data_IF_592550986736
#
_entry.id   IF_592550986736
#
_cell.length_a   1.000
_cell.length_b   1.000
_cell.length_c   1.000
_cell.angle_alpha   90.00
_cell.angle_beta   90.00
_cell.angle_gamma   90.00
#
_symmetry.space_group_name_H-M   'P 1'
#
loop_
_entity.id
_entity.type
_entity.pdbx_description
1 polymer ?
#
# COMPACT_ATOMS: atom_id res chain seq x y z
N UNK A 1 -3.58 -19.86 16.39
CA UNK A 1 -4.34 -18.62 15.91
C UNK A 1 -3.93 -18.28 14.30
N UNK A 2 -5.09 -18.26 13.08
CA UNK A 2 -5.52 -18.42 12.28
C UNK A 2 -5.21 -16.87 11.30
N UNK A 3 -4.01 -16.75 10.56
CA UNK A 3 -3.91 -15.82 9.47
C UNK A 3 -4.91 -15.52 8.85
N UNK A 4 -5.40 -14.25 9.27
CA UNK A 4 -6.80 -13.46 7.81
C UNK A 4 -5.82 -12.93 6.59
N UNK A 5 -5.11 -13.53 5.63
CA UNK A 5 -4.75 -13.22 4.45
C UNK A 5 -5.60 -12.05 3.79
N UNK A 6 -4.72 -11.30 3.18
CA UNK A 6 -5.20 -10.70 2.54
C UNK A 6 -5.38 -11.33 1.09
N UNK A 7 -7.04 -10.78 0.75
CA UNK A 7 -7.55 -11.73 -0.55
C UNK A 7 -6.56 -11.44 -2.11
N UNK A 8 -6.75 -12.26 -2.64
CA UNK A 8 -5.60 -11.43 -4.13
C UNK A 8 -7.00 -10.67 -4.97
N UNK A 9 -6.45 -10.15 -5.69
CA UNK A 9 -7.19 -9.03 -6.24
C UNK A 9 -6.76 -9.19 -7.77
N UNK A 10 -8.24 -9.65 -8.48
CA UNK A 10 -8.24 -9.93 -9.79
C UNK A 10 -7.91 -8.80 -10.69
N UNK A 11 -7.06 -8.71 -12.09
CA UNK A 11 -6.78 -7.25 -12.65
C UNK A 11 -8.13 -7.02 -13.29
N UNK A 12 -8.02 -5.91 -13.89
CA UNK A 12 -8.84 -5.46 -14.76
C UNK A 12 -8.30 -5.21 -16.19
N UNK A 13 -9.61 -5.25 -16.90
CA UNK A 13 -8.70 -4.83 -18.26
C UNK A 13 -8.10 -3.83 -18.80
N UNK A 14 -6.86 -4.13 -19.69
CA UNK A 14 -6.01 -3.59 -19.81
C UNK A 14 -4.50 -3.09 -18.80
N UNK A 15 -4.34 -4.27 -17.88
CA UNK A 15 -3.62 -4.64 -17.00
C UNK A 15 -2.63 -5.37 -17.61
N UNK A 16 -0.67 -4.88 -17.18
CA UNK A 16 -0.19 -6.04 -17.60
C UNK A 16 0.35 -5.68 -19.01
N UNK A 17 1.22 -6.80 -19.89
CA UNK A 17 2.02 -6.60 -20.50
C UNK A 17 1.37 -7.46 -21.70
N UNK A 18 0.70 -8.50 -21.80
CA UNK A 18 -0.25 -9.33 -22.83
C UNK A 18 -1.12 -8.27 -23.59
N UNK A 19 -1.01 -7.91 -24.76
CA UNK A 19 -1.81 -6.90 -25.35
C UNK A 19 -3.08 -8.14 -25.60
N UNK A 20 -4.23 -7.98 -24.94
CA UNK A 20 -5.32 -9.30 -25.29
C UNK A 20 -5.59 -9.70 -24.15
N UNK A 21 -6.94 -9.15 -23.51
CA UNK A 21 -7.25 -9.65 -21.89
C UNK A 21 -7.02 -11.01 -22.14
N UNK A 22 -6.50 -11.25 -20.69
CA UNK A 22 -6.57 -12.89 -20.24
C UNK A 22 -8.32 -13.01 -19.93
N UNK A 23 -8.62 -13.93 -19.68
CA UNK A 23 -10.14 -14.74 -19.63
C UNK A 23 -10.58 -14.21 -18.63
N UNK A 24 -9.69 -13.95 -17.45
CA UNK A 24 -10.04 -14.10 -15.83
C UNK A 24 -10.22 -12.50 -15.60
N UNK A 25 -9.83 -11.75 -16.76
CA UNK A 25 -9.61 -9.96 -16.46
C UNK A 25 -10.72 -9.47 -16.41
N UNK A 26 -11.38 -8.69 -15.45
CA UNK A 26 -12.54 -8.08 -15.14
C UNK A 26 -12.84 -6.79 -16.46
N UNK A 27 -13.67 -7.02 -17.48
CA UNK A 27 -13.91 -5.83 -18.08
C UNK A 27 -14.84 -5.01 -17.49
N UNK A 28 -13.87 -3.54 -18.07
CA UNK A 28 -14.91 -2.27 -17.41
C UNK A 28 -16.25 -2.17 -18.10
N UNK A 29 -16.46 -3.13 -19.30
CA UNK A 29 -18.03 -2.88 -19.70
C UNK A 29 -19.06 -3.63 -18.53
N UNK A 30 -18.47 -4.65 -17.93
CA UNK A 30 -19.54 -5.10 -16.59
C UNK A 30 -19.62 -4.57 -15.26
N UNK A 31 -18.61 -3.09 -15.18
CA UNK A 31 -18.44 -2.39 -14.72
C UNK A 31 -19.19 -0.53 -14.70
N UNK A 32 -19.97 -0.96 -16.13
CA UNK A 32 -20.81 0.55 -16.73
C UNK A 32 -21.86 0.83 -15.86
N UNK A 33 -22.14 2.15 -15.12
CA UNK A 33 -22.80 2.80 -14.46
C UNK A 33 -22.86 2.14 -12.48
N UNK A 34 -21.54 1.78 -12.36
CA UNK A 34 -21.28 1.83 -11.08
C UNK A 34 -19.95 2.57 -10.40
N UNK A 35 -20.74 3.40 -9.21
CA UNK A 35 -19.65 4.28 -8.80
C UNK A 35 -18.26 3.31 -7.96
N UNK A 36 -17.31 3.40 -8.75
CA UNK A 36 -15.89 3.34 -7.94
C UNK A 36 -15.12 3.91 -7.22
N UNK A 37 -14.58 3.71 -6.14
CA UNK A 37 -13.66 4.36 -5.58
C UNK A 37 -12.33 3.52 -5.89
N UNK A 38 -11.27 4.78 -6.28
CA UNK A 38 -9.94 4.69 -7.06
C UNK A 38 -8.82 4.78 -6.41
N UNK A 39 -7.93 4.18 -6.06
CA UNK A 39 -7.30 4.44 -4.96
C UNK A 39 -5.79 4.10 -5.70
N UNK A 40 -4.27 4.84 -5.52
CA UNK A 40 -3.15 4.63 -6.15
C UNK A 40 -2.64 3.30 -5.20
N UNK A 41 -2.00 2.64 -6.44
CA UNK A 41 -1.16 1.37 -5.89
C UNK A 41 -0.15 2.16 -5.36
N UNK A 42 0.70 1.52 -3.95
CA UNK A 42 1.94 1.99 -3.84
C UNK A 42 2.68 0.57 -3.76
N UNK A 43 3.86 0.53 -3.73
CA UNK A 43 4.94 -0.33 -4.34
C UNK A 43 5.38 -0.43 -3.07
N UNK A 44 5.53 -1.19 -1.80
CA UNK A 44 5.52 -2.16 -0.58
C UNK A 44 5.67 -3.37 -0.24
N UNK A 45 5.57 -3.59 1.21
CA UNK A 45 5.06 -4.56 1.72
C UNK A 45 3.75 -4.83 2.39
N UNK A 46 2.57 -5.35 1.70
CA UNK A 46 1.82 -5.83 2.26
C UNK A 46 1.72 -6.05 3.95
N UNK A 47 1.34 -5.43 4.75
CA UNK A 47 1.68 -5.75 5.88
C UNK A 47 -0.14 -5.37 6.36
N UNK A 48 -0.24 -5.89 7.78
CA UNK A 48 -1.83 -5.51 9.07
C UNK A 48 -0.86 -5.98 10.36
N UNK A 49 -1.60 -4.88 10.91
CA UNK A 49 -2.34 -4.52 12.55
C UNK A 49 -3.27 -4.99 13.08
N UNK A 50 -3.42 -6.25 14.08
CA UNK A 50 -5.04 -6.10 15.08
C UNK A 50 -4.20 -6.84 16.28
N UNK A 51 -4.98 -6.75 16.92
CA UNK A 51 -5.21 -7.70 18.06
C UNK A 51 -5.60 -9.09 18.92
N UNK A 52 -5.22 -9.93 19.56
CA UNK A 52 -6.13 -10.75 19.53
C UNK A 52 -7.62 -10.57 21.05
N UNK A 53 -7.99 -11.91 21.03
CA UNK A 53 -8.76 -11.42 22.18
C UNK A 53 -8.07 -10.88 23.62
N UNK A 54 -7.11 -11.39 23.51
CA UNK A 54 -6.22 -10.75 25.53
C UNK A 54 -5.84 -9.72 25.09
N UNK A 55 -5.78 -8.59 23.79
CA UNK A 55 -5.13 -7.45 23.50
C UNK A 55 -3.63 -7.31 23.00
N UNK A 56 -3.29 -8.80 22.80
CA UNK A 56 -1.94 -8.63 22.35
C UNK A 56 -1.50 -8.15 20.79
N UNK A 57 -0.43 -7.20 20.68
CA UNK A 57 -0.67 -6.92 19.38
C UNK A 57 -0.04 -8.00 18.43
N UNK A 58 -1.02 -8.19 17.51
CA UNK A 58 -0.83 -8.82 16.30
C UNK A 58 -0.07 -8.06 14.54
N UNK A 59 0.83 -8.42 14.67
CA UNK A 59 1.12 -7.86 13.06
C UNK A 59 2.09 -9.00 12.23
N UNK A 60 1.49 -8.67 10.81
CA UNK A 60 1.46 -9.81 10.06
C UNK A 60 2.12 -9.27 8.65
N UNK A 61 2.76 -10.08 8.07
CA UNK A 61 2.88 -9.77 6.47
C UNK A 61 2.00 -10.74 5.72
N UNK A 62 2.22 -10.45 4.25
CA UNK A 62 0.85 -11.48 3.29
C UNK A 62 1.09 -13.14 3.69
N UNK A 63 1.83 -13.70 4.37
CA UNK A 63 1.92 -14.78 4.54
C UNK A 63 2.16 -15.61 5.79
N UNK A 64 2.71 -14.58 6.54
CA UNK A 64 2.75 -15.11 8.10
C UNK A 64 2.84 -13.93 9.14
N UNK A 65 2.34 -14.42 10.89
CA UNK A 65 2.48 -13.44 11.60
C UNK A 65 4.08 -13.26 11.58
N UNK A 66 4.62 -11.93 12.18
CA UNK A 66 5.83 -11.63 12.21
C UNK A 66 5.84 -11.75 13.82
N UNK A 67 6.55 -12.86 13.82
CA UNK A 67 6.64 -12.95 15.15
C UNK A 67 8.53 -13.24 15.72
N UNK A 68 9.05 -12.31 14.87
CA UNK A 68 10.62 -12.71 14.80
C UNK A 68 11.99 -12.87 14.53
N UNK A 69 12.78 -13.14 14.20
CA UNK A 69 14.07 -13.96 13.31
C UNK A 69 14.48 -13.03 12.23
N UNK A 70 15.79 -13.17 11.82
CA UNK A 70 16.57 -12.25 11.19
C UNK A 70 15.60 -11.88 9.71
N UNK A 71 14.79 -12.86 8.84
CA UNK A 71 14.05 -12.70 7.89
C UNK A 71 13.08 -11.38 8.12
N UNK A 72 13.12 -10.85 9.37
CA UNK A 72 11.98 -9.93 9.72
C UNK A 72 12.18 -8.65 9.60
N UNK A 73 13.77 -8.47 9.38
CA UNK A 73 14.39 -7.15 9.64
C UNK A 73 13.86 -6.37 8.45
N UNK A 74 12.86 -5.85 8.07
CA UNK A 74 12.26 -5.10 6.93
C UNK A 74 11.30 -4.86 7.63
N UNK A 75 11.10 -5.34 8.73
CA UNK A 75 9.54 -4.92 9.67
C UNK A 75 9.92 -4.52 10.83
N UNK A 76 11.32 -4.30 11.23
CA UNK A 76 12.00 -4.04 12.16
C UNK A 76 11.29 -2.99 13.16
N UNK A 77 10.72 -2.18 11.60
CA UNK A 77 10.57 -0.39 12.43
C UNK A 77 8.89 -0.83 12.20
N UNK A 78 8.52 -1.25 11.67
CA UNK A 78 6.94 -1.21 11.88
C UNK A 78 6.61 -2.26 12.95
N UNK A 79 7.13 -3.12 13.68
CA UNK A 79 6.99 -3.39 14.84
C UNK A 79 7.06 -2.47 15.97
N UNK A 80 8.34 -1.80 16.02
CA UNK A 80 8.29 -0.60 16.98
C UNK A 80 7.64 0.41 16.82
N UNK A 81 7.06 0.79 15.34
CA UNK A 81 5.86 1.85 15.52
C UNK A 81 4.76 1.55 16.16
N UNK A 82 4.43 -0.05 15.82
CA UNK A 82 2.92 -0.22 16.25
C UNK A 82 2.89 -0.97 17.40
N UNK A 83 3.98 -0.96 18.13
CA UNK A 83 4.01 -1.01 19.27
C UNK A 83 3.91 0.47 20.37
N UNK A 84 4.57 1.37 19.84
CA UNK A 84 4.38 2.60 20.11
C UNK A 84 2.64 2.90 20.21
N UNK A 85 2.31 2.58 19.25
CA UNK A 85 0.57 3.47 18.95
C UNK A 85 -0.28 2.14 19.43
N UNK A 86 0.21 0.96 19.78
CA UNK A 86 -0.59 0.09 20.49
C UNK A 86 -1.77 0.73 21.56
N UNK A 87 -1.18 1.61 22.06
CA UNK A 87 -2.46 2.08 23.29
C UNK A 87 -3.52 2.82 22.56
N UNK A 88 -3.34 3.49 21.20
CA UNK A 88 -4.47 4.07 20.48
C UNK A 88 -5.19 3.62 19.57
N UNK A 89 -4.37 2.21 19.65
CA UNK A 89 -5.28 1.76 17.69
C UNK A 89 -5.66 0.25 18.26
N UNK A 90 -5.29 0.26 20.21
CA UNK A 90 -6.36 -0.99 20.36
C UNK A 90 -7.80 -0.96 21.01
N UNK A 91 -7.84 0.34 21.44
CA UNK A 91 -9.41 0.82 21.58
C UNK A 91 -10.25 0.75 20.69
N UNK A 92 -9.68 1.42 19.37
CA UNK A 92 -10.75 1.41 18.14
C UNK A 92 -10.23 -0.02 17.45
N UNK A 93 -9.35 -0.84 17.29
CA UNK A 93 -9.53 -1.50 16.78
C UNK A 93 -10.07 -3.14 17.09
N UNK A 94 -10.04 -3.20 18.33
CA UNK A 94 -10.26 -4.28 19.00
C UNK A 94 -9.81 -5.54 18.94
N UNK A 95 -10.15 -6.89 19.03
CA UNK A 95 -9.71 -8.09 18.88
C UNK A 95 -10.57 -8.43 17.33
N UNK A 96 -11.52 -7.12 16.89
CA UNK A 96 -12.46 -7.52 15.84
C UNK A 96 -11.98 -6.87 14.21
N UNK A 97 -10.99 -5.81 14.37
CA UNK A 97 -10.79 -5.11 13.09
C UNK A 97 -9.43 -5.79 12.54
N UNK A 98 -9.10 -5.95 11.65
CA UNK A 98 -7.61 -6.33 11.01
C UNK A 98 -7.67 -4.90 10.19
N UNK A 99 -6.25 -4.36 10.42
CA UNK A 99 -6.17 -3.26 9.58
C UNK A 99 -5.36 -3.01 8.39
N UNK A 100 -5.47 -3.23 7.56
CA UNK A 100 -4.25 -3.58 6.66
C UNK A 100 -3.59 -2.23 5.66
N UNK A 101 -2.48 -2.43 5.47
CA UNK A 101 -1.67 -1.24 4.84
C UNK A 101 -0.80 -1.82 3.74
N UNK A 102 -0.06 -0.79 3.59
CA UNK A 102 1.26 -0.92 2.03
C UNK A 102 2.45 -0.05 3.92
N UNK A 103 3.58 -1.29 3.89
CA UNK A 103 4.75 -0.86 4.53
C UNK A 103 5.91 -0.70 3.79
N UNK A 104 5.88 0.52 3.31
CA UNK A 104 6.70 1.34 2.48
C UNK A 104 8.08 1.63 3.18
N UNK A 105 8.71 1.25 4.05
CA UNK A 105 10.09 1.22 4.40
C UNK A 105 11.33 0.99 3.50
N UNK A 106 11.45 -0.34 3.24
CA UNK A 106 12.17 -0.57 1.84
C UNK A 106 11.93 -0.43 0.84
N UNK A 107 12.48 0.06 0.00
CA UNK A 107 12.31 0.10 -1.36
C UNK A 107 12.00 -1.09 -2.43
N UNK A 108 11.25 -1.20 -2.90
CA UNK A 108 10.84 -2.34 -3.64
C UNK A 108 11.42 -1.80 -5.04
N UNK A 109 10.66 -1.94 -6.41
CA UNK A 109 10.88 -1.62 -7.39
C UNK A 109 10.62 0.40 -7.85
N UNK A 110 9.54 0.49 -7.29
CA UNK A 110 9.46 2.28 -6.84
C UNK A 110 10.58 2.49 -5.86
N UNK A 111 10.98 3.95 -5.88
CA UNK A 111 12.10 4.63 -4.85
C UNK A 111 10.93 6.18 -4.76
N UNK A 112 10.00 5.77 -3.01
CA UNK A 112 9.34 7.21 -3.23
C UNK A 112 10.61 7.89 -2.06
N UNK A 113 10.47 9.29 -2.23
CA UNK A 113 11.47 10.16 -1.49
C UNK A 113 10.62 11.14 -0.70
N UNK A 114 9.20 11.24 -0.72
CA UNK A 114 8.36 11.96 -0.08
C UNK A 114 7.08 11.62 0.60
N UNK A 115 7.24 10.06 1.34
CA UNK A 115 6.30 9.44 2.22
C UNK A 115 5.99 10.45 2.88
N UNK A 116 4.54 10.45 3.54
CA UNK A 116 3.86 11.18 4.76
C UNK A 116 4.05 10.25 5.82
N UNK A 117 3.95 8.76 5.75
CA UNK A 117 4.35 7.89 7.00
C UNK A 117 4.83 6.59 6.18
N UNK A 118 5.50 5.69 6.35
CA UNK A 118 5.43 4.05 5.85
C UNK A 118 4.45 3.41 6.21
N UNK A 119 3.76 3.58 6.98
CA UNK A 119 2.23 2.54 7.01
C UNK A 119 1.37 3.25 6.50
N UNK A 120 0.91 2.90 5.08
CA UNK A 120 -0.32 3.78 4.51
C UNK A 120 -1.36 2.32 4.00
N UNK A 121 -2.56 3.14 5.17
CA UNK A 121 -3.40 1.70 5.44
C UNK A 121 -4.36 2.27 3.77
N UNK A 122 -5.23 0.54 3.53
CA UNK A 122 -5.62 0.79 2.44
C UNK A 122 -7.08 -0.41 2.54
N UNK A 123 -7.00 -0.89 3.67
CA UNK A 123 -8.30 -1.83 3.73
C UNK A 123 -8.48 -1.92 4.85
N UNK A 124 -9.26 -2.10 5.44
CA UNK A 124 -9.64 -3.00 7.03
C UNK A 124 -10.83 -3.93 7.34
N UNK A 125 -10.14 -4.99 7.05
CA UNK A 125 -11.57 -6.55 7.79
C UNK A 125 -12.42 -6.18 8.80
N UNK A 126 -13.63 -6.47 9.17
CA UNK A 126 -14.42 -6.86 10.25
C UNK A 126 -14.25 -8.24 10.46
N UNK A 127 -13.60 -8.78 10.99
CA UNK A 127 -13.93 -10.47 11.87
C UNK A 127 -14.98 -11.24 11.80
N UNK A 128 -16.07 -9.98 12.51
CA UNK A 128 -17.20 -10.62 12.59
C UNK A 128 -18.47 -10.88 11.44
N UNK A 129 -18.13 -9.69 10.84
CA UNK A 129 -18.58 -9.64 9.47
C UNK A 129 -18.39 -10.91 8.04
N UNK A 130 -16.85 -10.73 8.59
CA UNK A 130 -15.56 -11.45 7.21
C UNK A 130 -15.62 -10.28 6.19
N UNK A 131 -16.43 -9.34 5.91
CA UNK A 131 -16.58 -8.40 5.19
C UNK A 131 -15.18 -7.07 5.17
N UNK A 132 -15.15 -6.63 4.17
CA UNK A 132 -13.80 -5.51 4.28
C UNK A 132 -14.68 -3.97 4.12
N UNK A 133 -14.39 -3.13 5.18
CA UNK A 133 -14.85 -1.70 5.36
C UNK A 133 -14.81 -1.08 3.92
N UNK A 134 -15.83 -0.38 3.53
CA UNK A 134 -15.93 0.59 2.68
C UNK A 134 -14.74 1.80 2.58
N UNK A 135 -14.54 2.56 1.74
CA UNK A 135 -13.75 4.07 2.12
C UNK A 135 -14.24 4.80 3.11
N UNK A 136 -15.68 5.32 3.23
CA UNK A 136 -16.21 6.09 3.82
C UNK A 136 -16.21 5.44 5.72
N UNK A 137 -16.13 3.78 5.49
CA UNK A 137 -16.79 3.21 7.08
C UNK A 137 -15.33 3.32 7.40
N UNK A 138 -14.26 3.15 7.35
CA UNK A 138 -12.58 2.86 7.36
C UNK A 138 -12.34 3.82 7.74
N UNK A 139 -12.35 5.02 6.68
CA UNK A 139 -12.28 6.82 7.53
C UNK A 139 -12.77 6.73 8.56
N UNK A 140 -14.69 6.51 8.50
CA UNK A 140 -15.54 6.68 9.77
C UNK A 140 -14.63 6.02 11.09
N UNK A 141 -14.35 4.84 11.19
CA UNK A 141 -13.52 3.87 12.25
C UNK A 141 -12.16 4.48 12.69
N UNK A 142 -11.56 5.05 11.86
CA UNK A 142 -9.98 5.72 12.08
C UNK A 142 -9.76 7.13 12.15
N UNK A 143 -10.76 7.90 11.95
CA UNK A 143 -10.81 9.29 12.29
C UNK A 143 -10.00 9.31 13.42
N UNK A 144 -8.87 10.19 13.79
CA UNK A 144 -8.65 10.58 14.92
C UNK A 144 -7.50 9.98 15.18
N UNK A 145 -6.71 8.60 14.35
CA UNK A 145 -5.46 8.27 14.69
C UNK A 145 -4.37 8.94 13.99
N UNK A 146 -3.19 8.42 13.92
CA UNK A 146 -1.72 8.87 13.84
C UNK A 146 -1.46 7.77 12.24
N UNK A 147 -3.00 7.74 11.46
CA UNK A 147 -2.81 6.53 10.21
C UNK A 147 -3.02 7.32 9.17
N UNK A 148 -1.97 7.32 7.90
CA UNK A 148 -1.98 7.74 6.63
C UNK A 148 -2.79 6.60 5.54
N UNK A 149 -4.26 6.72 4.79
CA UNK A 149 -4.37 6.31 4.07
C UNK A 149 -3.93 6.34 2.87
N UNK A 150 -3.91 5.53 1.89
CA UNK A 150 -3.45 5.42 0.23
C UNK A 150 -4.43 6.27 -0.10
N UNK A 151 -4.22 7.11 -0.89
CA UNK A 151 -4.50 8.22 -1.78
C UNK A 151 -5.25 7.89 -2.66
N UNK A 152 -7.08 8.41 -2.12
CA UNK A 152 -8.10 8.33 -3.65
C UNK A 152 -7.66 9.43 -4.25
N UNK A 153 -7.71 8.68 -5.87
CA UNK A 153 -7.79 9.58 -7.44
C UNK A 153 -8.85 9.61 -7.69
N UNK A 154 -9.68 8.77 -7.73
CA UNK A 154 -10.68 8.67 -8.24
C UNK A 154 -12.30 8.48 -7.53
N UNK A 155 -13.55 9.10 -7.52
CA UNK A 155 -14.50 8.69 -7.14
C UNK A 155 -15.80 8.75 -8.32
N UNK A 156 -16.49 7.40 -9.01
CA UNK A 156 -17.21 7.27 -9.73
C UNK A 156 -17.50 6.53 -10.61
N UNK A 157 -17.70 6.52 -12.05
CA UNK A 157 -17.51 5.47 -13.11
C UNK A 157 -16.12 5.22 -13.53
N UNK A 158 -15.96 4.42 -14.16
CA UNK A 158 -14.68 4.19 -15.31
C UNK A 158 -15.32 3.69 -16.55
N UNK A 159 -15.02 4.31 -17.38
CA UNK A 159 -15.76 4.20 -18.78
C UNK A 159 -14.53 3.76 -19.94
N UNK A 160 -13.51 3.73 -19.40
CA UNK A 160 -12.20 3.17 -20.45
C UNK A 160 -11.26 2.90 -19.76
N UNK A 161 -10.13 2.14 -20.24
CA UNK A 161 -8.87 1.61 -20.11
C UNK A 161 -8.31 2.83 -20.13
N UNK A 162 -8.42 4.16 -21.46
CA UNK A 162 -7.47 5.20 -21.02
C UNK A 162 -7.66 5.78 -20.32
N UNK A 163 -9.17 6.07 -19.60
CA UNK A 163 -9.55 6.84 -18.20
C UNK A 163 -8.81 6.37 -17.05
N UNK A 164 -8.34 4.92 -16.72
CA UNK A 164 -7.91 3.95 -15.93
C UNK A 164 -5.80 4.29 -16.14
N UNK A 165 -5.47 4.93 -17.30
CA UNK A 165 -4.16 5.00 -17.58
C UNK A 165 -4.20 6.65 -17.44
N UNK A 166 -5.38 7.38 -17.21
CA UNK A 166 -4.87 9.06 -17.08
C UNK A 166 -5.21 9.17 -15.69
N UNK A 167 -5.60 8.37 -14.92
CA UNK A 167 -5.64 8.13 -13.62
C UNK A 167 -3.68 7.91 -13.25
N UNK A 168 -3.74 6.95 -13.21
CA UNK A 168 -2.15 6.65 -13.56
C UNK A 168 -1.31 7.50 -13.66
N UNK A 169 -1.18 8.61 -12.97
CA UNK A 169 -0.48 10.21 -12.30
C UNK A 169 0.42 9.95 -12.24
N UNK A 170 1.89 10.73 -12.09
CA UNK A 170 2.58 11.03 -11.32
C UNK A 170 2.27 10.40 -9.62
N UNK A 171 3.21 9.95 -9.02
CA UNK A 171 2.86 9.76 -7.75
C UNK A 171 3.16 10.74 -6.55
N UNK A 172 2.20 11.73 -5.77
CA UNK A 172 2.69 12.35 -5.14
C UNK A 172 3.41 12.27 -4.10
N UNK A 173 4.60 11.09 -3.90
CA UNK A 173 5.52 10.48 -3.07
C UNK A 173 6.30 10.83 -3.42
N UNK A 174 6.83 11.12 -5.43
CA UNK A 174 8.18 11.72 -5.69
C UNK A 174 8.10 12.73 -6.14
N UNK A 175 9.18 13.44 -5.79
CA UNK A 175 9.87 14.80 -6.02
C UNK A 175 10.06 14.56 -7.50
N UNK A 176 10.40 15.81 -8.14
CA UNK A 176 11.33 16.50 -9.33
C UNK A 176 12.74 15.63 -9.01
N UNK A 177 13.47 15.26 -7.77
CA UNK A 177 14.43 15.43 -7.69
C UNK A 177 14.92 14.27 -7.04
N UNK A 178 13.48 13.15 -7.34
CA UNK A 178 13.30 11.97 -6.16
C UNK A 178 15.01 10.67 -6.88
N UNK A 179 15.28 11.10 -8.08
CA UNK A 179 16.69 10.57 -8.23
C UNK A 179 17.85 10.52 -7.84
N UNK A 180 18.12 11.99 -7.79
CA UNK A 180 18.90 12.66 -7.12
C UNK A 180 18.93 12.15 -5.22
N UNK A 181 17.65 11.89 -4.85
CA UNK A 181 17.43 11.58 -3.55
C UNK A 181 17.62 10.04 -3.59
N UNK A 182 17.38 9.02 -4.42
CA UNK A 182 17.59 7.85 -4.32
C UNK A 182 19.42 7.13 -4.21
N UNK A 183 20.08 8.11 -5.22
CA UNK A 183 21.47 8.01 -5.15
C UNK A 183 22.30 8.06 -3.54
N UNK A 184 21.87 9.45 -3.29
CA UNK A 184 22.04 9.38 -1.91
C UNK A 184 21.38 8.28 -0.74
N UNK A 185 20.59 8.17 -1.13
CA UNK A 185 19.50 6.60 -0.02
C UNK A 185 20.54 5.71 -0.59
N UNK A 186 20.90 5.05 -1.91
CA UNK A 186 21.95 4.13 -2.17
C UNK A 186 22.90 3.66 -1.14
N UNK A 187 24.08 5.52 -1.53
CA UNK A 187 25.46 5.62 -0.86
C UNK A 187 24.67 5.58 0.59
N UNK A 188 24.08 6.04 1.29
CA UNK A 188 24.10 5.93 2.70
C UNK A 188 23.89 4.55 3.21
N UNK A 189 22.65 3.67 2.45
CA UNK A 189 22.66 2.34 2.79
C UNK A 189 23.89 1.04 2.93
N UNK A 190 24.74 2.05 1.85
CA UNK A 190 25.89 1.26 1.21
C UNK A 190 25.70 0.64 0.07
N UNK A 191 23.85 0.36 -0.31
CA UNK A 191 24.11 -0.57 -1.65
C UNK A 191 24.55 0.46 -2.94
N UNK A 192 24.89 -1.02 -4.15
CA UNK A 192 25.83 -1.37 -5.25
C UNK A 192 24.48 -0.64 -6.11
N UNK A 193 25.17 1.06 -6.33
CA UNK A 193 24.50 1.76 -7.63
C UNK A 193 23.75 0.89 -8.92
N UNK A 194 24.92 0.31 -9.33
CA UNK A 194 24.73 -0.76 -10.61
C UNK A 194 23.45 -1.33 -10.15
N UNK A 195 23.26 -2.38 -9.44
CA UNK A 195 22.15 -3.00 -8.60
C UNK A 195 20.41 -1.92 -8.58
N UNK A 196 21.20 -0.76 -7.60
CA UNK A 196 19.60 -0.14 -7.62
C UNK A 196 19.50 0.13 -8.75
N UNK A 197 20.04 1.09 -9.51
CA UNK A 197 19.38 1.28 -10.75
C UNK A 197 18.92 0.10 -12.02
N UNK A 198 19.18 -1.03 -11.39
CA UNK A 198 18.58 -2.41 -12.62
C UNK A 198 17.64 -2.44 -11.58
N UNK A 199 17.06 -2.33 -10.43
CA UNK A 199 15.98 -2.76 -9.85
C UNK A 199 15.28 -1.80 -9.26
N UNK A 200 15.16 -0.64 -9.96
CA UNK A 200 14.58 0.92 -10.07
C UNK A 200 13.73 0.94 -10.87
N UNK A 201 12.32 1.49 -11.00
CA UNK A 201 11.39 1.48 -12.17
C UNK A 201 11.69 3.09 -12.47
N UNK A 202 12.10 3.36 -13.61
CA UNK A 202 12.34 5.19 -13.95
C UNK A 202 11.09 5.77 -14.29
N UNK A 203 10.34 6.17 -13.68
CA UNK A 203 9.66 6.55 -14.56
C UNK A 203 8.81 7.80 -13.05
N UNK A 204 8.00 8.78 -13.03
CA UNK A 204 7.58 9.22 -12.27
C UNK A 204 6.04 8.70 -11.91
N UNK A 205 5.47 7.92 -13.02
CA UNK A 205 3.82 7.55 -12.86
C UNK A 205 3.81 6.14 -11.21
N UNK A 206 2.94 6.57 -10.95
CA UNK A 206 2.21 5.30 -10.14
C UNK A 206 2.31 3.96 -10.47
N UNK A 207 2.39 2.76 -9.50
CA UNK A 207 2.15 1.72 -10.24
C UNK A 207 1.48 1.14 -10.87
N UNK A 208 0.19 1.67 -10.35
CA UNK A 208 -1.31 1.43 -10.91
C UNK A 208 -2.29 1.89 -9.82
N UNK A 209 -3.32 1.24 -9.88
CA UNK A 209 -4.72 1.78 -9.14
C UNK A 209 -5.07 0.60 -9.00
N UNK A 210 -6.05 1.08 -7.55
CA UNK A 210 -6.57 -0.58 -6.99
C UNK A 210 -7.97 0.35 -6.70
N UNK A 211 -9.15 -1.20 -7.40
CA UNK A 211 -10.46 -0.42 -7.71
C UNK A 211 -11.33 -1.25 -6.56
N UNK A 212 -12.27 -0.27 -5.88
CA UNK A 212 -13.20 -0.71 -4.71
C UNK A 212 -14.44 -0.74 -5.80
N UNK A 213 -15.49 -1.51 -6.02
CA UNK A 213 -17.28 -1.53 -5.66
C UNK A 213 -17.70 -1.24 -4.22
N UNK A 214 -18.04 -0.52 -4.20
CA UNK A 214 -18.74 0.01 -2.54
C UNK A 214 -19.97 0.30 -2.22
N UNK A 215 -20.67 -0.42 -1.36
CA UNK A 215 -21.55 0.00 -0.56
C UNK A 215 -21.44 0.81 0.10
N UNK A 216 -22.45 1.62 0.69
CA UNK A 216 -22.02 2.62 2.03
C UNK A 216 -21.04 1.64 3.55
N UNK A 217 -20.96 0.89 3.53
CA UNK A 217 -20.36 0.51 4.71
C UNK A 217 -19.25 -0.55 4.15
N UNK A 218 -19.54 -1.52 2.71
CA UNK A 218 -18.13 -2.68 2.96
C UNK A 218 -17.93 -2.76 1.14
N UNK A 219 -16.76 -3.12 0.99
CA UNK A 219 -16.07 -3.62 0.08
C UNK A 219 -17.05 -4.59 -0.86
N UNK A 220 -17.55 -4.68 -2.18
CA UNK A 220 -18.47 -5.87 -2.48
C UNK A 220 -17.28 -6.43 -3.61
N UNK A 221 -16.24 -5.64 -4.76
CA UNK A 221 -15.90 -6.79 -5.21
C UNK A 221 -14.42 -5.62 -5.26
N UNK A 222 -13.18 -6.21 -5.83
CA UNK A 222 -12.13 -5.66 -5.61
C UNK A 222 -11.25 -6.17 -7.22
N UNK A 223 -9.99 -4.50 -7.92
CA UNK A 223 -9.64 -4.96 -9.20
C UNK A 223 -8.32 -4.10 -8.74
N UNK A 224 -7.68 -4.79 -9.77
CA UNK A 224 -6.10 -3.94 -9.56
C UNK A 224 -5.98 -3.62 -11.25
N UNK A 225 -5.41 -2.41 -11.64
CA UNK A 225 -4.80 -2.00 -12.60
C UNK A 225 -3.33 -1.35 -12.31
N UNK A 226 -2.30 -2.36 -13.02
CA UNK A 226 -1.03 -2.20 -13.22
C UNK A 226 -0.24 -2.20 -14.15
N UNK A 227 0.57 -1.08 -14.24
CA UNK A 227 1.09 -0.77 -15.48
C UNK A 227 2.28 -1.24 -15.75
N UNK A 228 2.32 -1.75 -17.21
CA UNK A 228 3.28 -2.55 -18.41
C UNK A 228 4.65 -2.27 -17.86
N UNK A 229 5.00 -1.26 -17.96
CA UNK A 229 6.14 -1.17 -17.49
C UNK A 229 6.84 -1.13 -16.68
N UNK A 230 5.96 -1.18 -15.09
CA UNK A 230 6.69 -1.14 -13.74
C UNK A 230 6.56 -3.01 -13.95
N UNK A 231 5.55 -3.61 -14.69
CA UNK A 231 6.26 -5.01 -14.33
C UNK A 231 7.76 -5.89 -15.52
N UNK A 232 7.49 -4.79 -16.12
CA UNK A 232 9.01 -4.92 -17.21
C UNK A 232 9.60 -4.75 -16.44
N UNK A 233 10.08 -3.54 -15.32
CA UNK A 233 11.12 -3.53 -14.14
C UNK A 233 11.06 -4.53 -13.04
N UNK A 234 9.99 -5.14 -12.73
CA UNK A 234 9.87 -6.27 -11.81
C UNK A 234 10.45 -7.36 -12.63
N UNK A 235 10.20 -7.83 -14.00
CA UNK A 235 10.74 -8.79 -14.59
C UNK A 235 11.96 -9.11 -15.02
N UNK A 236 12.20 -7.90 -15.10
CA UNK A 236 14.17 -7.65 -15.50
C UNK A 236 14.84 -7.13 -14.02
N UNK A 237 14.33 -6.76 -13.11
CA UNK A 237 15.23 -6.95 -11.91
C UNK A 237 15.66 -7.77 -11.31
N UNK A 238 16.93 -8.43 -10.76
CA UNK A 238 17.70 -9.88 -10.63
C UNK A 238 16.55 -10.00 -9.08
N UNK A 239 16.25 -11.19 -8.69
CA UNK A 239 16.07 -11.07 -7.27
C UNK A 239 14.54 -10.53 -6.96
N UNK A 240 14.18 -11.13 -5.62
CA UNK A 240 13.06 -10.90 -4.88
C UNK A 240 13.79 -10.06 -4.34
N UNK A 241 12.64 -8.53 -3.57
CA UNK A 241 13.49 -7.30 -3.09
C UNK A 241 13.44 -7.82 -1.49
N UNK A 242 12.56 -8.55 -0.91
CA UNK A 242 13.06 -9.55 0.73
C UNK A 242 14.60 -9.73 0.82
N UNK A 243 15.30 -10.53 -0.65
CA UNK A 243 16.62 -10.95 -0.59
C UNK A 243 17.87 -9.65 -0.46
N UNK A 244 17.14 -8.09 -0.97
CA UNK A 244 18.08 -7.39 -1.29
C UNK A 244 18.68 -6.76 -0.09
N UNK A 245 19.68 -5.78 -0.03
CA UNK A 245 20.07 -5.27 0.87
C UNK A 245 18.62 -3.83 1.31
N UNK A 246 18.83 -3.23 2.37
CA UNK A 246 17.53 -2.55 2.57
C UNK A 246 17.62 -1.53 2.42
N UNK A 247 17.72 -0.72 0.94
CA UNK A 247 17.50 0.52 0.40
C UNK A 247 16.01 1.79 1.01
N UNK A 248 16.28 2.32 2.20
CA UNK A 248 15.01 2.97 2.56
C UNK A 248 14.32 3.79 1.71
N UNK A 249 12.64 3.71 1.63
CA UNK A 249 12.53 5.02 1.47
C UNK A 249 12.60 6.62 2.15
N UNK A 250 12.62 7.72 1.05
CA UNK A 250 12.33 8.87 2.06
C UNK A 250 10.79 9.63 2.43
N UNK A 251 11.17 10.06 3.70
CA UNK A 251 9.93 10.20 4.16
C UNK A 251 10.48 11.76 3.93
N UNK A 252 8.94 12.70 3.69
CA UNK A 252 8.75 14.24 3.75
C UNK A 252 9.52 14.92 4.77
N UNK A 253 10.35 15.83 4.86
CA UNK A 253 10.52 16.51 5.59
C UNK A 253 9.67 17.18 6.51
N UNK A 254 10.05 16.73 8.19
CA UNK A 254 9.63 17.23 9.53
C UNK A 254 8.66 15.98 9.71
N UNK A 255 8.11 14.91 9.12
CA UNK A 255 7.30 13.67 9.08
C UNK A 255 7.90 12.72 10.13
N UNK A 256 7.38 12.81 11.45
CA UNK A 256 7.74 12.15 12.39
C UNK A 256 6.44 10.99 12.30
N UNK A 257 7.19 9.90 12.15
CA UNK A 257 6.22 8.12 11.93
C UNK A 257 5.91 7.77 13.13
N UNK A 258 6.52 8.35 14.60
CA UNK A 258 5.77 8.34 16.40
C UNK A 258 5.15 9.20 16.98
N UNK A 259 4.92 10.91 15.77
CA UNK A 259 3.78 11.34 16.61
C UNK A 259 2.45 11.03 16.56
N UNK A 260 2.31 11.48 17.82
CA UNK A 260 0.97 10.66 18.15
C UNK A 260 -0.11 11.62 17.41
N UNK A 261 0.25 12.43 16.14
CA UNK A 261 -0.70 13.09 14.93
C UNK A 261 0.33 13.19 14.30
N UNK A 262 -0.21 13.06 12.71
CA UNK A 262 0.48 13.26 11.77
C UNK A 262 0.41 14.91 11.34
N UNK A 263 -1.02 14.89 11.55
CA UNK A 263 -0.59 16.43 10.83
C UNK A 263 -1.31 16.85 9.42
N UNK A 264 -0.73 15.71 8.52
CA UNK A 264 -0.82 16.13 7.39
C UNK A 264 -1.93 15.82 6.70
N UNK A 265 -2.59 16.45 5.74
CA UNK A 265 -3.66 16.78 4.89
C UNK A 265 -3.82 15.31 4.69
N UNK A 266 -5.36 14.57 4.86
CA UNK A 266 -5.64 13.58 4.41
C UNK A 266 -5.26 12.31 5.12
N UNK A 267 -4.03 12.34 6.49
CA UNK A 267 -4.30 11.72 7.46
C UNK A 267 -5.62 11.52 8.21
N UNK A 268 -5.77 10.28 9.01
CA UNK A 268 -6.90 10.72 9.87
C UNK A 268 -6.90 11.09 10.71
N UNK A 269 -6.21 12.05 11.22
CA UNK A 269 -5.87 12.94 12.62
C UNK A 269 -5.83 14.37 11.99
N UNK A 270 -6.24 14.57 10.88
CA UNK A 270 -6.06 16.01 10.10
C UNK A 270 -7.26 16.53 9.51
#
# INVERSE_FOLDING_TARGET
MNIYKYPRTRHIEGSRLQVGDMADDKSIKELSGQDLIVEEKLDGANSAVSFDADGNLLLQSRGHYLTGGGRERHFSLLKTWAAAHAHVLHPVLGHRFVMYGEWMYAKHTVFYDRLPHYFMEFDVLDRETGLFLSTAARRALLTGLPIMPVPVVHKGEIKSVNQLVSLTRPSPYKSEEWRDALVLAAERSGSRPDMVDQQTEDSDLAEGLYLKQETADHVEDRFKFVRADFLQAIEAADGHWHDRPILPNGLTDGVDIFAPTLGVAGAYDA
#
